data_IF_687361625320
#
_entry.id   IF_687361625320
#
_cell.length_a   1.000
_cell.length_b   1.000
_cell.length_c   1.000
_cell.angle_alpha   90.00
_cell.angle_beta   90.00
_cell.angle_gamma   90.00
#
_symmetry.space_group_name_H-M   'P 1'
#
loop_
_entity.id
_entity.type
_entity.pdbx_description
1 polymer ?
#
# COMPACT_ATOMS: atom_id res chain seq x y z
N UNK A 1 9.44 13.47 -17.74
CA UNK A 1 8.98 12.03 -17.61
C UNK A 1 9.51 11.38 -18.17
N UNK A 2 9.82 10.00 -17.87
CA UNK A 2 10.66 8.53 -18.74
C UNK A 2 9.60 8.34 -19.01
N UNK A 3 9.72 8.47 -20.47
CA UNK A 3 9.01 7.86 -21.83
C UNK A 3 8.09 6.51 -21.56
N UNK A 4 9.08 5.75 -21.23
CA UNK A 4 9.02 4.20 -20.73
C UNK A 4 7.99 3.35 -19.48
N UNK A 5 7.84 4.64 -18.58
CA UNK A 5 7.06 4.58 -17.59
C UNK A 5 5.52 3.99 -17.54
N UNK A 6 5.25 2.48 -17.19
CA UNK A 6 3.41 2.33 -17.58
C UNK A 6 2.82 3.44 -16.27
N UNK A 7 2.23 3.80 -16.29
CA UNK A 7 0.79 4.76 -15.38
C UNK A 7 -0.09 4.40 -15.66
N UNK A 8 -0.76 3.58 -16.30
CA UNK A 8 -1.82 2.87 -16.21
C UNK A 8 -3.21 4.22 -17.24
N UNK A 9 -4.33 3.59 -17.31
CA UNK A 9 -5.25 3.13 -16.11
C UNK A 9 -5.07 1.55 -16.48
N UNK A 10 -4.87 1.19 -15.16
CA UNK A 10 -5.07 -0.43 -15.06
C UNK A 10 -6.15 -0.69 -15.16
N UNK A 11 -6.79 -2.27 -15.91
CA UNK A 11 -7.79 -2.81 -16.00
C UNK A 11 -7.81 -4.26 -14.45
N UNK A 12 -6.90 -4.25 -13.99
CA UNK A 12 -6.87 -5.55 -13.34
C UNK A 12 -5.85 -5.33 -12.25
N UNK A 13 -5.24 -5.68 -10.90
CA UNK A 13 -4.64 -6.14 -10.20
C UNK A 13 -3.29 -6.44 -10.57
N UNK A 14 -3.29 -7.71 -11.70
CA UNK A 14 -1.98 -8.14 -11.95
C UNK A 14 -1.47 -6.87 -13.32
N UNK A 15 -2.17 -6.18 -13.70
CA UNK A 15 -1.28 -5.12 -14.95
C UNK A 15 -0.89 -3.89 -13.96
N UNK A 16 -1.92 -3.79 -12.78
CA UNK A 16 -1.09 -2.91 -12.10
C UNK A 16 0.02 -3.15 -11.19
N UNK A 17 0.30 -4.48 -10.60
CA UNK A 17 0.99 -4.73 -9.88
C UNK A 17 2.60 -5.06 -10.78
N UNK A 18 2.43 -5.40 -11.83
CA UNK A 18 3.52 -5.63 -12.86
C UNK A 18 3.68 -4.59 -13.32
N UNK A 19 3.37 -3.22 -13.71
CA UNK A 19 3.58 -1.94 -14.02
C UNK A 19 4.66 -1.86 -13.14
N UNK A 20 3.68 -2.02 -11.68
CA UNK A 20 4.72 -1.32 -10.29
C UNK A 20 6.04 -1.71 -10.02
N UNK A 21 6.53 -3.47 -10.52
CA UNK A 21 7.29 -3.59 -10.60
C UNK A 21 8.56 -3.50 -11.95
N UNK A 22 7.64 -3.19 -12.74
CA UNK A 22 8.86 -3.38 -13.95
C UNK A 22 9.11 -1.63 -13.84
N UNK A 23 8.29 -0.86 -13.42
CA UNK A 23 8.65 0.98 -12.83
C UNK A 23 10.12 0.27 -12.28
N UNK A 24 9.96 -0.33 -11.06
CA UNK A 24 11.00 -0.26 -10.16
C UNK A 24 12.32 -0.97 -10.82
N UNK A 25 11.98 -1.79 -11.52
CA UNK A 25 13.23 -2.27 -12.46
C UNK A 25 14.09 -1.52 -13.04
N UNK A 26 13.04 -0.38 -13.79
CA UNK A 26 13.45 0.63 -14.77
C UNK A 26 14.08 2.32 -13.87
N UNK A 27 13.19 2.02 -12.41
CA UNK A 27 14.44 3.03 -11.74
C UNK A 27 15.44 2.65 -11.44
N UNK A 28 15.64 1.79 -10.83
CA UNK A 28 17.29 0.79 -10.27
C UNK A 28 18.13 0.75 -11.36
N UNK A 29 17.87 0.73 -12.57
CA UNK A 29 18.07 0.23 -13.90
C UNK A 29 19.20 2.19 -13.88
N UNK A 30 18.47 2.79 -14.39
CA UNK A 30 18.23 4.28 -14.83
C UNK A 30 19.08 4.98 -13.67
N UNK A 31 18.70 5.02 -12.29
CA UNK A 31 19.08 5.87 -11.44
C UNK A 31 19.89 5.36 -10.53
N UNK A 32 19.88 4.36 -10.04
CA UNK A 32 20.75 3.80 -9.07
C UNK A 32 22.19 3.12 -9.19
N UNK A 33 22.94 2.57 -8.08
CA UNK A 33 24.44 2.39 -8.26
C UNK A 33 24.13 0.80 -9.10
N UNK A 34 25.79 0.45 -9.58
CA UNK A 34 25.66 -0.78 -9.95
C UNK A 34 25.42 -1.97 -8.79
N UNK A 35 25.61 -1.62 -7.44
CA UNK A 35 25.81 -2.48 -6.39
C UNK A 35 24.06 -2.43 -6.21
N UNK A 36 23.24 -1.43 -5.65
CA UNK A 36 21.80 -1.46 -5.71
C UNK A 36 20.95 -1.89 -6.67
N UNK A 37 21.81 -2.00 -8.18
CA UNK A 37 21.03 -2.84 -9.05
C UNK A 37 21.33 -4.35 -9.07
N UNK A 38 22.40 -4.60 -8.85
CA UNK A 38 22.66 -6.17 -8.56
C UNK A 38 21.96 -6.75 -7.04
N UNK A 39 21.90 -5.94 -5.96
CA UNK A 39 21.04 -6.65 -4.97
C UNK A 39 19.36 -6.20 -4.92
N UNK A 40 18.64 -5.18 -5.80
CA UNK A 40 17.56 -4.89 -5.91
C UNK A 40 16.42 -5.62 -7.43
N UNK A 41 17.50 -5.71 -7.72
CA UNK A 41 16.53 -5.63 -9.68
C UNK A 41 16.00 -7.81 -9.19
N UNK A 42 17.04 -8.51 -8.79
CA UNK A 42 16.53 -9.64 -8.88
C UNK A 42 15.57 -10.41 -7.89
N UNK A 43 15.46 -9.31 -6.80
CA UNK A 43 14.23 -9.78 -5.98
C UNK A 43 12.94 -9.27 -6.27
N UNK A 44 13.15 -7.77 -7.42
CA UNK A 44 11.64 -7.58 -8.11
C UNK A 44 11.05 -8.39 -9.00
N UNK A 45 12.35 -9.08 -10.33
CA UNK A 45 12.11 -10.46 -10.88
C UNK A 45 11.99 -11.36 -10.38
N UNK A 46 11.87 -11.69 -9.28
CA UNK A 46 11.43 -12.80 -8.24
C UNK A 46 9.95 -12.92 -7.70
N UNK A 47 9.38 -11.25 -7.34
CA UNK A 47 8.06 -11.07 -7.35
C UNK A 47 7.92 -10.86 -8.67
N UNK A 48 8.07 -10.40 -9.38
CA UNK A 48 7.35 -11.01 -10.56
C UNK A 48 6.91 -12.08 -11.07
N UNK A 49 7.93 -12.76 -10.95
CA UNK A 49 7.49 -14.42 -11.38
C UNK A 49 6.14 -15.16 -10.17
N UNK A 50 5.80 -14.35 -9.34
CA UNK A 50 4.72 -15.06 -7.93
C UNK A 50 3.64 -14.38 -8.35
N UNK A 51 4.08 -12.86 -9.42
CA UNK A 51 2.18 -12.16 -9.62
C UNK A 51 0.89 -13.23 -10.46
N UNK A 52 1.32 -14.38 -11.12
CA UNK A 52 0.07 -15.56 -11.58
C UNK A 52 -0.28 -16.20 -10.34
N UNK A 53 0.37 -15.91 -9.69
CA UNK A 53 0.02 -17.35 -8.01
C UNK A 53 -1.62 -15.87 -7.28
N UNK A 54 -0.28 -14.78 -7.25
CA UNK A 54 -1.44 -13.86 -6.06
C UNK A 54 -2.22 -13.15 -6.94
N UNK A 55 -2.37 -12.64 -8.16
CA UNK A 55 -2.58 -12.07 -8.71
C UNK A 55 -3.55 -12.52 -10.77
N UNK A 56 -4.24 -13.54 -9.98
CA UNK A 56 -4.68 -14.03 -11.42
C UNK A 56 -5.23 -12.71 -12.23
N UNK A 57 -5.39 -13.46 -13.32
CA UNK A 57 -6.59 -11.96 -14.22
C UNK A 57 -8.04 -12.34 -14.53
N UNK A 58 -8.37 -11.71 -13.22
CA UNK A 58 -9.72 -11.21 -13.01
C UNK A 58 -10.22 -9.87 -13.12
N UNK A 59 -10.87 -9.90 -14.26
CA UNK A 59 -11.36 -8.42 -14.46
C UNK A 59 -12.58 -7.91 -13.37
N UNK A 60 -12.17 -8.52 -12.05
CA UNK A 60 -12.92 -8.11 -10.99
C UNK A 60 -12.54 -7.23 -9.91
N UNK A 61 -11.22 -7.01 -10.79
CA UNK A 61 -10.05 -5.75 -9.55
C UNK A 61 -11.06 -4.69 -9.47
N UNK A 62 -11.26 -3.89 -8.04
CA UNK A 62 -12.00 -2.63 -7.73
C UNK A 62 -10.93 -1.83 -7.46
N UNK A 63 -11.01 -0.77 -8.18
CA UNK A 63 -9.44 0.31 -8.04
C UNK A 63 -10.26 1.21 -6.96
N UNK A 64 -9.43 2.13 -6.18
CA UNK A 64 -10.08 3.30 -4.85
C UNK A 64 -8.82 4.06 -5.62
N UNK A 65 -9.64 5.58 -5.47
CA UNK A 65 -9.00 6.80 -4.78
C UNK A 65 -7.73 6.62 -3.48
N UNK A 66 -6.24 6.66 -3.53
CA UNK A 66 -5.60 6.46 -2.53
C UNK A 66 -4.93 7.89 -2.19
N UNK A 67 -4.65 8.70 -1.03
CA UNK A 67 -3.48 9.52 -0.83
C UNK A 67 -1.97 9.49 -1.72
N UNK A 68 -1.43 7.87 -0.79
CA UNK A 68 -0.02 7.73 -1.10
C UNK A 68 0.34 7.73 -0.30
N UNK A 69 0.35 8.82 0.48
CA UNK A 69 1.20 9.68 1.82
C UNK A 69 0.09 9.98 2.86
N UNK A 70 -0.32 9.31 3.46
CA UNK A 70 -1.80 9.16 4.25
C UNK A 70 -0.93 9.25 6.07
N UNK A 71 -0.72 10.40 6.71
CA UNK A 71 -0.01 10.68 8.06
C UNK A 71 -0.40 11.57 8.59
N UNK A 72 -0.09 11.69 9.53
CA UNK A 72 -0.72 12.87 10.69
C UNK A 72 -0.57 14.13 10.09
N UNK A 73 0.54 14.47 9.80
CA UNK A 73 1.18 15.65 9.18
C UNK A 73 0.40 16.40 7.69
N UNK A 74 -0.58 15.70 6.84
CA UNK A 74 -0.80 16.01 5.90
C UNK A 74 -2.16 16.13 5.98
N UNK A 75 -2.04 15.77 7.45
CA UNK A 75 -4.16 16.25 8.18
C UNK A 75 -3.86 17.74 8.47
N UNK A 76 -5.14 18.13 7.85
CA UNK A 76 -5.11 19.39 8.80
C UNK A 76 -6.64 19.60 10.13
N UNK A 77 -6.11 20.08 11.21
CA UNK A 77 -7.30 19.76 12.51
C UNK A 77 -7.24 20.91 12.83
N UNK A 78 -8.93 21.81 13.34
CA UNK A 78 -8.80 22.61 13.73
C UNK A 78 -10.01 21.98 15.42
N UNK A 79 -9.13 22.52 16.45
CA UNK A 79 -9.60 22.03 17.51
C UNK A 79 -9.68 20.06 17.47
N UNK A 80 -10.93 20.07 17.80
CA UNK A 80 -11.47 18.30 17.00
C UNK A 80 -12.01 17.91 15.86
N UNK A 81 -11.85 18.99 15.18
CA UNK A 81 -12.46 18.80 13.86
C UNK A 81 -10.81 18.50 12.65
N UNK A 82 -10.85 17.87 11.90
CA UNK A 82 -10.47 17.38 10.31
C UNK A 82 -11.37 18.79 9.34
N UNK A 83 -9.84 19.25 9.08
CA UNK A 83 -10.56 20.58 8.49
C UNK A 83 -10.13 20.20 6.79
N UNK A 84 -9.10 19.37 6.67
CA UNK A 84 -8.40 19.14 5.22
C UNK A 84 -7.44 17.71 5.43
N UNK A 85 -7.45 17.73 4.25
CA UNK A 85 -6.33 16.45 3.44
C UNK A 85 -5.26 17.28 2.65
N UNK A 86 -3.98 17.12 2.87
CA UNK A 86 -3.23 17.95 2.20
C UNK A 86 -1.87 16.97 1.20
N UNK A 87 -1.24 17.61 0.22
CA UNK A 87 0.11 16.89 -0.13
C UNK A 87 -0.57 15.83 -0.97
N UNK A 88 -1.77 15.82 -1.89
CA UNK A 88 -1.74 15.24 -2.76
C UNK A 88 -0.92 14.58 -3.96
N UNK A 89 0.26 14.80 -3.95
CA UNK A 89 0.98 14.48 -5.18
C UNK A 89 1.73 13.07 -5.28
N UNK A 90 1.34 11.90 -4.32
CA UNK A 90 1.11 10.80 -4.54
C UNK A 90 0.42 10.16 -4.66
N UNK A 91 -1.24 10.64 -4.90
CA UNK A 91 -2.60 10.11 -5.08
C UNK A 91 -2.32 9.31 -6.46
N UNK A 92 -2.97 8.01 -6.54
CA UNK A 92 -3.46 7.61 -7.65
C UNK A 92 -4.76 6.75 -7.47
N UNK A 93 -5.29 5.83 -8.39
CA UNK A 93 -6.22 4.42 -8.39
C UNK A 93 -5.27 2.89 -7.59
N UNK A 94 -5.67 2.70 -6.76
CA UNK A 94 -5.13 1.88 -6.41
C UNK A 94 -5.92 0.11 -6.37
N UNK A 95 -5.62 -0.80 -6.66
CA UNK A 95 -5.97 -2.01 -6.28
C UNK A 95 -6.87 -1.79 -4.74
N UNK A 96 -7.85 -2.11 -4.69
CA UNK A 96 -8.12 -1.84 -2.91
C UNK A 96 -7.75 -3.04 -2.08
N UNK A 97 -7.52 -4.08 -2.30
CA UNK A 97 -6.16 -5.31 -2.16
C UNK A 97 -5.52 -4.52 -1.19
N UNK A 98 -4.31 -3.29 -1.76
CA UNK A 98 -3.30 -2.82 -1.45
C UNK A 98 -3.63 -2.31 -0.28
N UNK A 99 -4.83 -1.70 -0.35
CA UNK A 99 -4.96 -0.71 1.11
C UNK A 99 -5.85 -1.23 2.35
N UNK A 100 -6.10 -2.52 1.58
CA UNK A 100 -6.86 -3.46 3.21
C UNK A 100 -5.78 -3.78 4.09
N UNK A 101 -5.11 -2.74 4.50
CA UNK A 101 -4.26 -2.81 5.84
C UNK A 101 -4.74 -1.62 7.42
N UNK A 102 -4.40 -1.91 8.22
CA UNK A 102 -4.83 -0.84 9.22
C UNK A 102 -4.37 0.35 9.57
N UNK A 103 -4.19 1.63 9.68
CA UNK A 103 -3.55 2.96 9.31
C UNK A 103 -2.09 2.39 10.33
N UNK A 104 -1.19 3.30 9.81
CA UNK A 104 0.01 3.04 10.54
C UNK A 104 0.04 3.15 11.82
N UNK A 105 -0.63 4.47 12.46
CA UNK A 105 -0.67 5.00 13.60
C UNK A 105 -1.95 4.07 14.11
N UNK A 106 -2.68 2.83 13.93
CA UNK A 106 -3.10 1.60 14.83
C UNK A 106 -2.42 0.27 14.84
N UNK A 107 -1.35 0.33 13.95
CA UNK A 107 -0.50 -1.19 13.68
C UNK A 107 0.91 -0.42 13.92
N UNK A 108 1.74 0.31 14.10
CA UNK A 108 2.89 0.44 14.67
C UNK A 108 3.30 1.90 14.84
N UNK A 109 3.37 2.06 15.99
CA UNK A 109 4.46 3.43 16.85
C UNK A 109 5.52 2.55 17.20
N UNK A 110 6.38 1.76 15.91
CA UNK A 110 7.54 0.84 16.70
C UNK A 110 8.80 0.94 17.10
N UNK A 111 8.96 2.30 17.12
CA UNK A 111 10.20 3.04 18.38
C UNK A 111 10.04 3.14 19.68
N UNK A 112 8.98 3.07 20.42
CA UNK A 112 8.79 2.72 21.62
C UNK A 112 8.40 1.83 22.61
N UNK A 113 9.14 1.21 23.14
CA UNK A 113 8.75 -0.11 24.07
C UNK A 113 7.12 -0.20 23.99
N UNK A 114 6.83 -1.52 23.89
CA UNK A 114 5.67 -1.97 23.75
C UNK A 114 5.61 -2.48 25.10
N UNK A 115 4.40 -1.56 26.05
CA UNK A 115 4.04 -1.85 26.85
C UNK A 115 2.44 -2.54 26.88
N UNK A 116 2.33 -3.79 27.89
CA UNK A 116 0.88 -4.08 27.86
C UNK A 116 -0.45 -2.97 27.53
N UNK A 117 -0.47 -1.76 27.91
CA UNK A 117 -1.35 -1.10 27.89
C UNK A 117 -1.41 -0.41 26.53
N UNK A 118 -0.30 -0.16 25.54
CA UNK A 118 -0.26 0.55 24.31
C UNK A 118 -0.55 -0.87 23.31
N UNK A 119 -0.78 -1.74 23.78
CA UNK A 119 -1.41 -3.09 23.46
C UNK A 119 -2.68 -2.99 23.32
N UNK A 120 -3.43 -3.00 24.07
CA UNK A 120 -4.74 -2.61 24.43
C UNK A 120 -5.34 -1.75 23.77
N UNK A 121 -4.83 -0.71 23.71
CA UNK A 121 -5.20 0.48 22.68
C UNK A 121 -5.31 0.44 21.53
N UNK A 122 -4.24 -0.11 20.86
CA UNK A 122 -4.33 -0.99 19.75
C UNK A 122 -5.35 -1.25 18.92
N UNK A 123 -5.64 -2.43 20.26
CA UNK A 123 -7.02 -3.56 19.59
C UNK A 123 -7.80 -2.86 19.87
N UNK A 124 -8.57 -1.42 20.89
CA UNK A 124 -9.53 -1.17 21.03
C UNK A 124 -9.53 -0.22 19.26
N UNK A 125 -8.08 0.49 18.56
CA UNK A 125 -8.41 1.67 17.57
C UNK A 125 -8.94 0.65 16.53
N UNK A 126 -8.14 -0.44 16.45
CA UNK A 126 -8.31 -1.65 15.27
C UNK A 126 -9.98 -2.25 15.15
N UNK A 127 -10.54 -2.06 16.60
CA UNK A 127 -11.78 -2.63 16.59
C UNK A 127 -12.74 -1.43 15.96
N UNK A 128 -12.41 -0.61 16.67
CA UNK A 128 -13.28 0.39 16.28
C UNK A 128 -13.26 1.16 15.07
N UNK A 129 -12.14 0.82 14.16
CA UNK A 129 -11.77 0.80 12.63
C UNK A 129 -12.67 0.16 11.79
N UNK A 130 -12.64 -1.31 12.38
CA UNK A 130 -13.37 -2.37 11.67
C UNK A 130 -14.86 -1.97 11.79
N UNK A 131 -15.47 -1.59 13.08
CA UNK A 131 -16.78 -1.33 13.23
C UNK A 131 -17.00 -0.19 12.22
N UNK A 132 -16.12 0.85 12.13
CA UNK A 132 -16.51 1.87 11.44
C UNK A 132 -16.36 1.54 9.97
N UNK A 133 -15.50 1.31 9.21
CA UNK A 133 -15.61 0.66 7.82
C UNK A 133 -16.72 -0.43 7.59
N UNK A 134 -17.12 -0.96 8.39
CA UNK A 134 -18.23 -2.10 8.31
C UNK A 134 -19.77 -1.64 7.99
N UNK A 135 -19.54 -0.09 8.73
CA UNK A 135 -21.07 0.15 8.65
C UNK A 135 -20.68 1.38 6.84
N UNK A 136 -19.86 1.75 6.73
CA UNK A 136 -19.12 2.64 5.56
C UNK A 136 -19.12 2.33 4.32
N UNK A 137 -18.52 1.26 4.38
CA UNK A 137 -17.88 0.22 3.13
C UNK A 137 -17.63 -1.18 3.26
N UNK A 138 -19.06 -2.25 3.07
CA UNK A 138 -18.85 -3.53 3.12
C UNK A 138 -18.42 -3.99 2.27
N UNK A 139 -17.83 -3.58 1.05
CA UNK A 139 -16.87 -4.49 0.32
C UNK A 139 -15.39 -4.10 0.37
N UNK A 140 -15.02 -3.00 1.21
CA UNK A 140 -13.63 -3.08 1.76
C UNK A 140 -13.52 -4.08 2.64
N UNK A 141 -14.44 -4.21 4.29
CA UNK A 141 -14.43 -5.07 4.97
C UNK A 141 -14.11 -6.53 4.56
N UNK A 142 -15.25 -6.57 3.96
CA UNK A 142 -14.90 -8.09 3.25
C UNK A 142 -13.91 -8.66 2.09
N UNK A 143 -13.32 -7.50 1.42
CA UNK A 143 -11.98 -7.87 1.28
C UNK A 143 -11.10 -7.54 2.31
N UNK A 144 -10.48 -7.45 3.17
CA UNK A 144 -10.06 -6.50 4.19
C UNK A 144 -9.72 -8.07 5.00
N UNK A 145 -10.91 -8.18 5.57
CA UNK A 145 -11.09 -9.99 6.13
C UNK A 145 -10.98 -11.15 5.40
N UNK A 146 -10.65 -11.38 3.64
CA UNK A 146 -10.38 -12.00 3.00
C UNK A 146 -9.12 -12.14 2.57
N UNK A 147 -8.48 -11.24 2.24
CA UNK A 147 -7.18 -11.16 1.89
C UNK A 147 -6.25 -12.20 2.47
N UNK A 148 -5.47 -12.61 1.40
CA UNK A 148 -4.38 -13.81 2.10
C UNK A 148 -3.30 -13.22 2.47
N UNK A 149 -2.82 -13.86 3.68
CA UNK A 149 -1.34 -13.26 4.30
C UNK A 149 -0.12 -13.22 3.72
N UNK A 150 -0.01 -14.08 3.00
CA UNK A 150 0.93 -14.08 1.82
C UNK A 150 1.02 -12.73 0.69
N UNK A 151 -0.56 -12.61 0.42
CA UNK A 151 -0.66 -11.71 -0.63
C UNK A 151 -0.46 -10.23 -0.03
N UNK A 152 -0.58 -9.86 1.67
CA UNK A 152 -0.36 -8.90 2.18
C UNK A 152 0.91 -8.56 2.41
N UNK A 153 2.04 -10.05 2.49
CA UNK A 153 3.65 -9.53 2.60
C UNK A 153 4.02 -9.13 1.02
N UNK A 154 3.35 -9.92 -0.18
CA UNK A 154 3.77 -9.38 -1.67
C UNK A 154 3.88 -7.92 -1.39
N UNK A 155 2.38 -6.98 -1.34
CA UNK A 155 1.87 -6.07 -1.29
C UNK A 155 2.84 -5.39 -0.65
N UNK A 156 3.38 -5.52 0.94
CA UNK A 156 4.44 -4.60 1.83
C UNK A 156 5.86 -5.42 0.94
N UNK A 157 6.31 -5.91 0.68
CA UNK A 157 7.40 -5.96 -0.27
C UNK A 157 7.70 -5.47 -1.23
N UNK A 158 6.26 -4.87 -2.28
CA UNK A 158 6.42 -4.08 -3.17
C UNK A 158 6.75 -2.75 -3.01
N UNK A 159 6.16 -2.74 -1.89
CA UNK A 159 5.68 -1.15 -1.57
C UNK A 159 6.60 -0.79 -0.41
N UNK A 160 7.80 -1.72 0.24
CA UNK A 160 8.23 -1.12 1.03
C UNK A 160 9.85 -0.87 0.98
N UNK A 161 9.51 0.95 1.69
CA UNK A 161 10.73 1.64 1.58
C UNK A 161 12.26 1.66 0.84
N UNK A 162 12.27 2.21 -0.04
CA UNK A 162 13.26 2.72 -1.15
C UNK A 162 12.68 3.48 -2.00
N UNK A 163 11.13 4.23 -2.37
CA UNK A 163 11.22 4.57 -3.53
C UNK A 163 10.33 5.94 -3.53
N UNK A 164 9.97 6.19 -2.02
CA UNK A 164 8.81 7.33 -1.81
C UNK A 164 9.34 8.32 -0.97
N UNK A 165 10.62 8.29 -0.87
CA UNK A 165 11.64 8.96 0.33
C UNK A 165 12.11 9.75 -0.30
#
# INVERSE_FOLDING_TARGET
>A
TLSTMERGPFNTANEYISAVIRNQILYYNIFKSIEQQKYWIPKYEELYKLIPKYFPDDNKTMFVLMHGDFHSSNILVNDDEITGVIDWKYTGAFPMECICTYLVWITNNSIIEQTNEKSEKNLILQKFFRDEMSHHNLDFICTFDNIDEEKKEFYSAVFSQEVWK
#
